data_IF_213293590034
#
_entry.id   IF_213293590034
#
_cell.length_a   1.000
_cell.length_b   1.000
_cell.length_c   1.000
_cell.angle_alpha   90.00
_cell.angle_beta   90.00
_cell.angle_gamma   90.00
#
_symmetry.space_group_name_H-M   'P 1'
#
loop_
_entity.id
_entity.type
_entity.pdbx_description
1 polymer ?
#
# COMPACT_ATOMS: atom_id res chain seq x y z
N UNK A 1 10.99 9.86 -3.63
CA UNK A 1 10.01 9.96 -2.49
C UNK A 1 10.33 9.58 -1.37
N UNK A 2 9.63 10.39 0.18
CA UNK A 2 9.73 9.86 1.22
C UNK A 2 8.33 8.73 2.26
N UNK A 3 8.55 7.65 2.76
CA UNK A 3 7.99 7.14 3.39
C UNK A 3 8.17 6.41 4.56
N UNK A 4 7.42 6.32 5.59
CA UNK A 4 7.85 6.09 6.75
C UNK A 4 8.48 4.24 6.71
N UNK A 5 8.52 3.53 7.60
CA UNK A 5 9.51 2.27 6.94
C UNK A 5 8.45 0.98 7.24
N UNK A 6 6.93 1.10 7.50
CA UNK A 6 6.54 0.21 7.50
C UNK A 6 6.32 -0.98 6.45
N UNK A 7 6.67 -2.32 6.86
CA UNK A 7 6.99 -3.21 5.40
C UNK A 7 5.84 -3.69 5.20
N UNK A 8 4.60 -4.13 5.98
CA UNK A 8 3.31 -4.59 5.27
C UNK A 8 2.49 -3.76 4.31
N UNK A 9 3.27 -1.75 4.38
CA UNK A 9 2.40 -1.29 3.23
C UNK A 9 3.75 -0.69 2.32
N UNK A 10 4.73 -0.04 2.98
CA UNK A 10 5.27 0.79 1.88
C UNK A 10 6.69 0.21 1.23
N UNK A 11 7.24 -0.96 2.74
CA UNK A 11 8.54 -1.22 2.36
C UNK A 11 8.43 -3.26 2.11
N UNK A 12 8.15 -3.39 0.83
CA UNK A 12 7.50 -4.80 0.04
C UNK A 12 8.22 -4.98 -1.29
N UNK A 13 7.97 -6.25 -1.50
CA UNK A 13 8.04 -6.56 -3.08
C UNK A 13 7.02 -5.90 -3.89
N UNK A 14 5.87 -6.01 -3.52
CA UNK A 14 4.32 -5.41 -4.11
C UNK A 14 4.97 -3.78 -4.47
N UNK A 15 4.88 -2.57 -4.26
CA UNK A 15 5.48 -1.69 -3.87
C UNK A 15 6.60 -1.66 -5.01
N UNK A 16 7.36 -2.23 -4.72
CA UNK A 16 8.63 -2.24 -5.38
C UNK A 16 7.90 -3.05 -6.74
N UNK A 17 7.65 -3.62 -7.25
CA UNK A 17 6.96 -4.15 -8.41
C UNK A 17 6.22 -3.35 -9.06
N UNK A 18 5.18 -2.31 -8.47
CA UNK A 18 4.53 -1.08 -8.95
C UNK A 18 5.72 0.30 -9.38
N UNK A 19 6.37 0.82 -8.26
CA UNK A 19 7.13 1.69 -8.92
C UNK A 19 8.00 1.14 -10.11
N UNK A 20 8.47 -0.21 -9.93
CA UNK A 20 9.42 -0.75 -11.15
C UNK A 20 8.36 -0.61 -12.54
N UNK A 21 7.30 -1.13 -12.47
CA UNK A 21 6.26 -1.02 -13.48
C UNK A 21 6.32 0.54 -13.98
N UNK A 22 5.73 1.44 -13.32
CA UNK A 22 5.65 2.83 -13.11
C UNK A 22 6.89 3.81 -13.76
N UNK A 23 8.15 3.31 -13.18
CA UNK A 23 9.39 3.93 -13.98
C UNK A 23 9.52 2.92 -15.65
N UNK A 24 8.77 2.35 -15.87
CA UNK A 24 8.86 1.35 -17.45
C UNK A 24 8.61 2.22 -17.99
N UNK A 25 7.17 2.75 -17.68
CA UNK A 25 5.84 3.14 -18.39
C UNK A 25 6.51 4.33 -19.78
N UNK A 26 6.31 4.36 -20.86
CA UNK A 26 6.81 5.04 -21.93
C UNK A 26 5.98 6.61 -21.80
N UNK A 27 4.78 6.64 -21.33
CA UNK A 27 4.33 7.72 -21.28
C UNK A 27 4.67 8.49 -19.97
N UNK A 28 5.39 7.89 -19.09
CA UNK A 28 5.90 9.24 -18.25
C UNK A 28 7.71 9.66 -18.21
N UNK A 29 7.45 10.95 -18.13
CA UNK A 29 9.47 11.33 -18.14
C UNK A 29 10.31 10.53 -17.26
N UNK A 30 9.44 9.80 -16.31
CA UNK A 30 10.25 9.28 -15.09
C UNK A 30 11.43 8.33 -15.37
N UNK A 31 12.78 8.87 -15.69
CA UNK A 31 14.02 7.62 -15.59
C UNK A 31 14.39 6.88 -14.33
N UNK A 32 14.15 7.86 -13.10
CA UNK A 32 14.66 6.99 -11.84
C UNK A 32 13.56 7.17 -10.97
N UNK A 33 13.23 6.50 -10.17
CA UNK A 33 12.66 6.96 -8.68
C UNK A 33 13.45 6.55 -7.23
N UNK A 34 13.94 7.48 -6.69
CA UNK A 34 14.28 7.35 -5.53
C UNK A 34 13.02 6.94 -4.13
N UNK A 35 13.22 6.01 -3.46
CA UNK A 35 12.22 5.83 -2.20
C UNK A 35 12.96 5.75 -0.93
N UNK A 36 12.70 6.84 -0.52
CA UNK A 36 13.45 6.80 1.00
C UNK A 36 12.48 6.71 2.20
N UNK A 37 13.67 6.15 3.44
CA UNK A 37 12.60 5.24 4.39
C UNK A 37 13.03 6.17 5.52
N UNK A 38 11.93 6.75 6.06
CA UNK A 38 12.61 7.70 7.55
C UNK A 38 13.24 6.54 8.86
N UNK A 39 13.91 7.13 9.20
CA UNK A 39 14.70 6.80 10.46
C UNK A 39 13.83 6.77 11.71
N UNK A 40 14.10 6.06 12.79
CA UNK A 40 13.15 6.47 13.93
C UNK A 40 14.12 7.82 14.51
N UNK A 41 13.24 8.52 15.22
CA UNK A 41 13.67 10.29 15.09
C UNK A 41 13.13 11.10 14.58
N UNK A 42 12.81 10.76 13.57
CA UNK A 42 13.09 11.50 11.97
C UNK A 42 11.62 10.88 11.10
N UNK A 43 10.71 10.36 11.69
CA UNK A 43 9.52 10.03 11.29
C UNK A 43 8.41 10.67 10.78
N UNK A 44 8.81 11.81 11.01
CA UNK A 44 7.55 13.08 10.74
C UNK A 44 7.77 13.53 9.07
N UNK A 45 6.47 13.13 8.69
CA UNK A 45 6.41 13.31 7.31
C UNK A 45 5.03 14.78 7.12
N UNK A 46 5.56 15.57 6.32
CA UNK A 46 4.16 16.66 6.15
C UNK A 46 3.00 16.33 5.86
N UNK A 47 2.91 15.01 5.33
CA UNK A 47 1.37 13.84 5.27
C UNK A 47 0.60 14.24 6.79
N UNK A 48 1.54 14.07 7.86
CA UNK A 48 1.09 13.51 9.12
C UNK A 48 0.47 15.01 9.91
N UNK A 49 0.83 16.10 9.53
CA UNK A 49 0.39 17.21 9.79
C UNK A 49 -0.62 17.20 8.82
N UNK A 50 -1.15 17.25 7.94
CA UNK A 50 -2.28 17.26 7.10
C UNK A 50 -3.42 16.28 7.60
N UNK A 51 -3.15 15.20 8.08
CA UNK A 51 -3.43 14.37 8.90
C UNK A 51 -4.50 14.67 10.45
N UNK A 52 -3.57 15.83 11.11
CA UNK A 52 -3.71 16.18 12.69
C UNK A 52 -4.95 17.27 11.60
N UNK A 53 -4.70 17.85 10.19
CA UNK A 53 -6.12 18.98 10.26
C UNK A 53 -7.41 18.00 10.10
N UNK A 54 -7.49 17.10 9.37
CA UNK A 54 -8.30 16.12 8.83
C UNK A 54 -8.71 16.20 10.81
N UNK A 55 -8.06 15.21 11.32
CA UNK A 55 -8.59 14.95 12.51
C UNK A 55 -9.15 15.72 13.55
N UNK A 56 -8.64 16.86 13.29
CA UNK A 56 -9.09 18.07 14.05
C UNK A 56 -10.58 18.74 13.62
N UNK A 57 -10.84 18.21 12.50
CA UNK A 57 -12.05 18.62 11.78
C UNK A 57 -13.11 17.90 11.95
N UNK A 58 -12.68 16.18 12.06
CA UNK A 58 -13.73 15.27 12.23
C UNK A 58 -14.12 15.51 13.75
N UNK A 59 -13.11 15.64 14.78
CA UNK A 59 -13.94 15.97 16.06
C UNK A 59 -14.38 16.96 16.24
N UNK A 60 -14.47 18.02 15.74
CA UNK A 60 -14.98 19.31 15.07
C UNK A 60 -16.67 18.84 14.57
N UNK A 61 -16.49 18.14 13.97
CA UNK A 61 -17.85 17.37 13.17
C UNK A 61 -18.60 16.53 14.21
N UNK A 62 -18.15 16.07 15.22
CA UNK A 62 -18.65 15.42 15.88
C UNK A 62 -18.95 14.05 15.59
N UNK A 63 -20.36 13.61 15.32
CA UNK A 63 -20.84 11.90 14.91
C UNK A 63 -20.85 12.19 13.52
N UNK A 64 -19.55 11.03 12.54
CA UNK A 64 -19.64 10.44 11.86
C UNK A 64 -19.97 9.35 11.25
N UNK A 65 -21.38 8.91 10.60
CA UNK A 65 -22.16 8.12 10.30
C UNK A 65 -21.64 7.18 8.93
N UNK A 66 -21.26 7.76 8.32
CA UNK A 66 -21.16 7.45 7.04
C UNK A 66 -19.26 8.20 5.87
N UNK A 67 -18.88 7.40 4.88
CA UNK A 67 -17.76 7.72 3.93
C UNK A 67 -18.03 9.26 3.55
N UNK A 68 -19.22 9.33 2.73
CA UNK A 68 -19.40 10.54 2.73
C UNK A 68 -19.19 11.91 3.12
N UNK A 69 -19.54 11.96 4.21
CA UNK A 69 -19.41 12.97 5.60
C UNK A 69 -17.84 12.90 5.89
N UNK A 70 -17.26 11.43 5.76
CA UNK A 70 -15.90 11.68 5.81
C UNK A 70 -15.30 12.37 4.32
N UNK A 71 -15.60 12.29 3.19
CA UNK A 71 -15.35 13.47 2.08
C UNK A 71 -15.35 14.79 2.17
N UNK A 72 -17.00 14.93 2.90
CA UNK A 72 -16.99 16.24 2.99
C UNK A 72 -15.68 16.76 4.45
N UNK A 73 -15.47 16.58 5.34
CA UNK A 73 -14.53 16.94 6.20
C UNK A 73 -13.54 17.13 5.78
N UNK A 74 -12.75 15.79 5.19
CA UNK A 74 -11.64 16.05 4.43
C UNK A 74 -11.91 17.49 3.29
N UNK A 75 -12.70 17.73 2.62
CA UNK A 75 -12.67 18.67 1.42
C UNK A 75 -12.84 20.08 2.57
N UNK A 76 -13.24 20.10 3.46
CA UNK A 76 -13.70 21.45 4.26
C UNK A 76 -12.57 21.68 5.56
N UNK A 77 -11.81 20.79 5.75
CA UNK A 77 -11.01 20.79 6.57
C UNK A 77 -10.17 21.65 6.85
N UNK A 78 -9.55 22.34 5.88
CA UNK A 78 -8.30 23.13 5.42
C UNK A 78 -9.12 24.19 5.35
N UNK A 79 -8.76 25.09 6.60
CA UNK A 79 -9.39 26.57 6.38
C UNK A 79 -8.93 27.60 5.69
N UNK A 80 -7.99 27.08 4.86
CA UNK A 80 -6.51 28.10 4.30
C UNK A 80 -6.38 28.00 2.88
N UNK A 81 -5.95 28.09 1.76
CA UNK A 81 -6.22 27.60 0.31
C UNK A 81 -4.52 26.99 0.69
N UNK A 82 -4.06 26.57 -0.35
CA UNK A 82 -5.03 25.67 -0.95
C UNK A 82 -5.80 24.75 -0.49
N UNK A 83 -6.98 24.31 -0.56
CA UNK A 83 -7.89 23.12 0.01
C UNK A 83 -7.41 21.92 -0.65
N UNK A 84 -7.85 21.12 0.48
CA UNK A 84 -7.81 19.57 0.08
C UNK A 84 -8.32 19.36 -1.24
N UNK A 85 -7.65 18.48 -1.96
CA UNK A 85 -8.15 17.53 -3.12
C UNK A 85 -8.70 16.36 -2.95
N UNK A 86 -10.14 16.10 -2.95
CA UNK A 86 -10.28 14.53 -2.04
C UNK A 86 -10.79 13.88 -3.97
N UNK A 87 -9.84 12.72 -3.69
CA UNK A 87 -9.90 12.03 -4.86
C UNK A 87 -10.20 10.68 -4.81
N UNK A 88 -11.73 10.30 -4.93
CA UNK A 88 -12.50 9.30 -4.88
C UNK A 88 -12.07 8.25 -5.59
N UNK A 89 -11.11 7.29 -5.26
CA UNK A 89 -10.53 6.01 -6.07
C UNK A 89 -11.84 4.66 -6.12
N UNK A 90 -12.02 4.29 -7.02
CA UNK A 90 -13.01 3.32 -7.67
C UNK A 90 -12.79 1.96 -7.36
N UNK A 91 -13.61 1.19 -7.22
CA UNK A 91 -12.77 -0.47 -7.25
C UNK A 91 -11.93 -0.62 -8.46
N UNK A 92 -12.50 -0.70 -9.60
CA UNK A 92 -11.25 -0.80 -10.53
C UNK A 92 -9.98 -0.28 -11.15
N UNK A 93 -9.94 0.84 -9.70
CA UNK A 93 -8.59 1.44 -10.03
C UNK A 93 -7.55 0.60 -9.36
N UNK A 94 -7.97 -0.56 -8.17
CA UNK A 94 -6.92 -1.31 -7.55
C UNK A 94 -6.85 -2.33 -8.44
N UNK A 95 -5.34 -2.25 -8.16
CA UNK A 95 -4.66 -3.08 -9.42
C UNK A 95 -4.09 -4.36 -8.48
N UNK A 96 -3.94 -5.60 -9.02
CA UNK A 96 -3.73 -6.55 -8.19
C UNK A 96 -2.12 -6.83 -9.32
N UNK A 97 -0.78 -6.99 -8.12
CA UNK A 97 0.49 -7.15 -8.13
C UNK A 97 0.86 -8.94 -8.43
N UNK A 98 -0.21 -9.90 -8.21
CA UNK A 98 0.04 -10.92 -8.05
C UNK A 98 0.35 -11.56 -10.02
N UNK A 99 0.11 -10.83 -10.99
CA UNK A 99 0.72 -11.28 -12.21
C UNK A 99 1.97 -10.86 -12.15
N UNK A 100 2.78 -9.12 -11.66
CA UNK A 100 3.89 -9.43 -11.73
C UNK A 100 4.86 -10.29 -10.73
N UNK A 101 4.17 -10.72 -9.92
CA UNK A 101 5.12 -11.32 -8.75
C UNK A 101 5.32 -12.75 -8.93
N UNK A 102 4.45 -13.10 -10.60
CA UNK A 102 4.54 -14.10 -11.40
C UNK A 102 5.76 -14.51 -12.32
N UNK A 103 5.55 -13.10 -12.50
CA UNK A 103 7.10 -12.79 -13.60
C UNK A 103 8.41 -12.91 -12.88
N UNK A 104 8.44 -12.69 -11.65
CA UNK A 104 9.64 -12.30 -11.22
C UNK A 104 9.96 -13.72 -10.19
N UNK A 105 11.71 -13.48 -9.72
CA UNK A 105 11.88 -14.30 -8.46
C UNK A 105 12.29 -13.63 -7.11
N UNK A 106 11.46 -14.11 -6.48
CA UNK A 106 11.96 -13.19 -4.92
C UNK A 106 13.23 -13.74 -4.37
N UNK A 107 14.09 -12.49 -4.06
CA UNK A 107 15.42 -12.72 -4.14
C UNK A 107 16.34 -12.71 -2.73
N UNK A 108 16.37 -13.86 -1.86
CA UNK A 108 17.04 -13.54 -0.45
C UNK A 108 18.77 -12.72 -0.72
N UNK A 109 19.53 -12.80 -1.25
CA UNK A 109 20.65 -12.55 -1.77
C UNK A 109 20.90 -11.53 -3.34
N UNK A 110 21.40 -10.47 -3.17
CA UNK A 110 22.31 -9.29 -3.71
C UNK A 110 22.83 -10.36 -4.80
N UNK A 111 22.84 -9.51 -6.11
CA UNK A 111 24.02 -10.00 -7.18
C UNK A 111 25.46 -9.79 -6.71
N UNK A 112 25.99 -9.31 -5.79
CA UNK A 112 27.24 -9.55 -5.15
C UNK A 112 27.28 -11.03 -4.09
N UNK A 113 26.03 -11.29 -3.62
CA UNK A 113 25.89 -12.44 -3.04
C UNK A 113 25.84 -11.92 -1.40
N UNK A 114 25.71 -10.84 -0.83
CA UNK A 114 25.95 -10.18 0.30
C UNK A 114 23.87 -10.37 0.22
N UNK A 115 23.35 -10.56 1.85
CA UNK A 115 22.13 -11.19 1.71
C UNK A 115 21.05 -9.72 1.85
N UNK A 116 19.80 -10.14 1.55
CA UNK A 116 19.14 -9.30 1.28
C UNK A 116 18.06 -9.16 2.49
N UNK A 117 17.53 -8.05 3.32
CA UNK A 117 16.78 -8.10 4.13
C UNK A 117 15.87 -6.72 3.95
N UNK A 118 14.99 -6.72 3.90
CA UNK A 118 13.92 -5.47 4.08
C UNK A 118 13.77 -4.63 4.98
N UNK A 119 14.25 -4.93 5.98
CA UNK A 119 13.85 -4.39 7.35
C UNK A 119 15.14 -3.08 7.74
N UNK A 120 16.35 -3.81 7.13
CA UNK A 120 17.63 -2.31 7.06
C UNK A 120 17.48 -1.74 5.84
N UNK A 121 16.69 -1.56 4.82
CA UNK A 121 16.33 -0.87 3.47
C UNK A 121 15.72 0.38 3.94
N UNK A 122 16.49 1.41 3.88
CA UNK A 122 16.70 2.94 4.39
C UNK A 122 15.74 3.88 2.60
N UNK A 123 17.05 3.10 1.73
CA UNK A 123 16.96 4.08 0.01
C UNK A 123 16.65 2.69 -0.83
N UNK A 124 15.60 2.91 -1.40
CA UNK A 124 15.48 2.13 -2.90
C UNK A 124 15.64 2.91 -4.32
N UNK A 125 15.87 2.50 -5.12
CA UNK A 125 16.42 2.98 -6.25
C UNK A 125 15.87 2.19 -7.64
N UNK A 126 14.98 2.60 -8.69
CA UNK A 126 14.28 2.02 -9.53
C UNK A 126 14.83 3.04 -10.66
N UNK A 127 15.60 2.34 -11.72
CA UNK A 127 15.97 3.09 -13.19
C UNK A 127 15.39 2.38 -14.38
N UNK A 128 14.79 3.37 -15.43
CA UNK A 128 14.24 2.77 -16.26
C UNK A 128 14.63 1.44 -17.31
N UNK A 129 16.07 2.01 -17.70
CA UNK A 129 17.26 1.41 -18.40
C UNK A 129 17.19 -0.55 -17.29
N UNK A 130 17.32 -0.84 -16.43
CA UNK A 130 16.92 -2.05 -15.66
C UNK A 130 15.61 -2.35 -14.83
N UNK A 131 14.48 -2.93 -16.00
CA UNK A 131 13.44 -3.04 -15.93
C UNK A 131 13.40 -4.50 -14.73
N UNK A 132 13.90 -4.94 -14.66
CA UNK A 132 14.09 -6.42 -13.46
C UNK A 132 14.97 -6.42 -12.19
N UNK A 133 15.62 -4.89 -12.26
CA UNK A 133 17.02 -5.04 -11.66
C UNK A 133 16.31 -3.73 -10.44
N UNK A 134 16.65 -3.89 -9.11
CA UNK A 134 16.54 -2.78 -8.31
C UNK A 134 17.61 -2.15 -7.42
N UNK A 135 18.00 -1.57 -7.02
CA UNK A 135 19.42 -0.80 -6.27
C UNK A 135 18.49 -0.60 -5.14
N UNK A 136 19.34 -1.03 -3.65
CA UNK A 136 19.29 -0.63 -2.53
C UNK A 136 20.44 -0.23 -2.02
N UNK A 137 20.55 0.67 -0.66
CA UNK A 137 21.34 0.81 0.65
C UNK A 137 20.76 0.86 1.81
N UNK A 138 21.23 0.49 2.77
CA UNK A 138 21.15 0.70 4.41
C UNK A 138 21.11 1.88 5.25
N UNK A 139 21.54 2.89 4.21
CA UNK A 139 21.72 4.07 4.67
C UNK A 139 20.88 5.55 3.55
N UNK A 140 20.49 6.38 4.27
CA UNK A 140 20.43 8.11 3.26
C UNK A 140 21.33 8.32 3.34
N UNK A 141 22.52 8.26 3.41
CA UNK A 141 24.04 8.70 2.99
C UNK A 141 24.25 8.77 1.34
N UNK A 142 24.09 10.04 0.54
CA UNK A 142 24.51 10.31 -0.58
C UNK A 142 25.75 9.29 -1.53
N UNK A 143 26.84 9.52 -0.65
CA UNK A 143 28.16 8.83 -0.96
C UNK A 143 28.39 7.37 -0.54
N UNK A 144 27.29 6.94 -0.23
CA UNK A 144 27.32 5.23 -0.03
C UNK A 144 26.68 4.96 -1.22
N UNK A 145 27.24 3.75 -1.65
CA UNK A 145 27.25 2.98 -3.18
C UNK A 145 25.94 1.88 -2.61
N UNK A 146 25.40 1.76 -4.15
CA UNK A 146 23.89 0.36 -3.85
C UNK A 146 24.20 -0.78 -3.99
N UNK A 147 24.03 -1.65 -3.09
CA UNK A 147 23.89 -3.18 -3.61
C UNK A 147 22.65 -3.36 -4.83
N UNK A 148 22.50 -3.90 -5.65
CA UNK A 148 21.39 -4.85 -6.70
C UNK A 148 20.77 -6.02 -6.79
N UNK A 149 19.85 -5.86 -6.78
CA UNK A 149 19.36 -7.15 -6.99
C UNK A 149 18.56 -7.55 -7.71
N UNK A 150 18.67 -8.66 -8.39
CA UNK A 150 18.09 -8.92 -9.55
C UNK A 150 17.18 -9.93 -10.13
N UNK A 151 15.58 -9.47 -10.08
CA UNK A 151 14.52 -10.11 -9.89
C UNK A 151 14.60 -11.06 -11.09
N UNK A 152 14.88 -11.33 -12.03
CA UNK A 152 14.77 -11.88 -13.38
C UNK A 152 14.88 -13.50 -13.09
N UNK A 153 13.96 -14.46 -13.67
CA UNK A 153 13.49 -16.18 -14.23
C UNK A 153 15.12 -16.26 -14.46
N UNK A 154 16.03 -17.23 -14.31
CA UNK A 154 16.21 -18.30 -15.16
C UNK A 154 15.86 -18.89 -16.17
N UNK A 155 15.04 -18.39 -17.03
CA UNK A 155 14.58 -18.77 -18.30
C UNK A 155 15.03 -18.46 -19.46
N UNK A 156 14.88 -19.03 -20.41
CA UNK A 156 15.26 -18.81 -21.93
C UNK A 156 14.62 -17.82 -22.78
N UNK A 157 14.73 -16.79 -23.05
CA UNK A 157 13.60 -15.97 -23.77
C UNK A 157 13.84 -14.36 -23.26
N UNK A 158 13.03 -13.35 -23.99
CA UNK A 158 13.48 -12.12 -23.85
C UNK A 158 13.24 -11.79 -22.58
N UNK A 159 14.19 -10.55 -21.95
CA UNK A 159 13.77 -9.60 -20.80
C UNK A 159 12.31 -9.46 -20.75
N UNK A 160 11.51 -9.95 -19.64
CA UNK A 160 10.36 -9.39 -19.61
C UNK A 160 9.97 -7.62 -18.95
N UNK A 161 9.25 -7.15 -19.42
CA UNK A 161 9.23 -5.28 -19.51
C UNK A 161 8.13 -5.53 -18.66
N UNK A 162 7.90 -5.56 -16.78
CA UNK A 162 7.08 -4.99 -15.99
C UNK A 162 6.12 -4.27 -16.77
N UNK A 163 5.99 -3.21 -17.36
CA UNK A 163 5.01 -2.43 -17.85
C UNK A 163 4.17 -2.65 -18.82
N UNK A 164 4.34 -4.29 -19.80
CA UNK A 164 3.83 -4.51 -20.66
C UNK A 164 2.89 -5.70 -20.27
N UNK A 165 3.13 -6.13 -18.80
CA UNK A 165 2.12 -6.94 -17.88
C UNK A 165 0.88 -6.37 -17.54
N UNK A 166 -0.36 -6.88 -18.19
CA UNK A 166 -1.53 -6.30 -17.76
C UNK A 166 -1.67 -6.84 -16.08
N UNK A 167 -2.48 -5.85 -15.58
CA UNK A 167 -3.09 -6.23 -14.28
C UNK A 167 -4.24 -6.06 -14.23
N UNK A 168 -5.04 -7.09 -13.48
CA UNK A 168 -6.51 -7.50 -13.28
C UNK A 168 -6.57 -6.56 -12.11
N UNK A 169 -8.35 -6.06 -11.84
CA UNK A 169 -8.45 -5.80 -10.43
C UNK A 169 -8.60 -6.44 -9.41
N UNK A 170 -7.59 -5.98 -8.00
CA UNK A 170 -7.53 -6.82 -7.47
C UNK A 170 -9.08 -7.06 -6.10
N UNK A 171 -9.93 -6.10 -6.42
CA UNK A 171 -11.29 -6.34 -6.07
C UNK A 171 -12.50 -6.38 -7.12
N UNK A 172 -12.91 -7.18 -7.87
CA UNK A 172 -13.47 -7.18 -8.94
C UNK A 172 -14.70 -6.86 -8.72
N UNK A 173 -15.58 -7.59 -7.54
CA UNK A 173 -17.29 -7.15 -7.10
C UNK A 173 -17.03 -6.69 -5.50
N UNK A 174 -15.53 -5.54 -5.31
CA UNK A 174 -15.50 -4.58 -4.08
C UNK A 174 -15.42 -5.84 -3.15
N UNK A 175 -14.46 -5.11 -2.00
CA UNK A 175 -13.85 -5.66 -1.02
C UNK A 175 -14.32 -6.37 0.14
N UNK A 176 -14.75 -7.69 0.10
CA UNK A 176 -15.72 -8.19 0.96
C UNK A 176 -15.30 -7.66 2.72
N UNK A 177 -16.51 -7.71 3.71
CA UNK A 177 -15.96 -7.69 4.75
C UNK A 177 -15.87 -9.11 5.52
N UNK A 178 -15.55 -9.69 6.62
CA UNK A 178 -15.70 -11.01 7.60
C UNK A 178 -17.18 -10.72 8.05
N UNK A 179 -17.65 -12.10 7.87
CA UNK A 179 -19.32 -12.21 8.57
C UNK A 179 -19.54 -11.66 9.86
N UNK A 180 -18.13 -11.38 10.94
CA UNK A 180 -18.63 -11.43 12.33
C UNK A 180 -18.61 -9.85 12.31
N UNK A 181 -17.73 -9.48 11.35
CA UNK A 181 -17.84 -7.60 11.19
C UNK A 181 -18.91 -7.09 10.89
N UNK A 182 -19.98 -7.65 9.69
CA UNK A 182 -21.16 -7.45 9.09
C UNK A 182 -21.90 -7.79 10.60
N UNK A 183 -21.69 -8.91 10.97
CA UNK A 183 -22.65 -8.68 12.33
C UNK A 183 -22.71 -7.98 13.14
N UNK A 184 -21.33 -7.54 13.44
CA UNK A 184 -21.03 -6.43 14.44
C UNK A 184 -21.78 -4.59 14.13
N UNK A 185 -21.34 -4.17 12.94
CA UNK A 185 -21.72 -3.19 12.35
C UNK A 185 -23.60 -3.22 11.95
N UNK A 186 -24.02 -4.42 12.23
CA UNK A 186 -25.93 -4.27 12.26
C UNK A 186 -26.09 -4.47 13.16
N UNK A 187 -25.32 -4.86 14.71
CA UNK A 187 -26.16 -4.75 15.79
C UNK A 187 -26.21 -3.29 16.36
N UNK A 188 -24.63 -2.19 15.77
CA UNK A 188 -24.40 -1.04 15.81
C UNK A 188 -25.61 -0.17 15.07
N UNK A 189 -26.06 -0.60 14.24
CA UNK A 189 -26.93 0.44 13.84
C UNK A 189 -28.47 0.84 14.53
N UNK A 190 -28.56 0.38 16.00
CA UNK A 190 -29.50 0.89 16.55
C UNK A 190 -28.36 2.43 16.78
N UNK A 191 -27.59 2.45 16.89
CA UNK A 191 -27.19 4.23 17.32
C UNK A 191 -26.61 4.95 16.02
N UNK A 192 -27.05 4.62 14.94
CA UNK A 192 -26.67 5.30 13.69
C UNK A 192 -28.38 5.62 12.83
N UNK A 193 -28.17 6.88 13.19
CA UNK A 193 -29.59 7.22 12.12
C UNK A 193 -30.37 6.34 10.53
N UNK A 194 -31.12 6.12 10.93
CA UNK A 194 -31.74 5.25 10.13
C UNK A 194 -31.46 5.43 8.30
N UNK A 195 -31.32 6.89 8.05
CA UNK A 195 -30.88 7.38 6.61
C UNK A 195 -29.47 6.99 5.70
N UNK A 196 -28.77 6.42 7.10
CA UNK A 196 -26.88 5.52 6.82
C UNK A 196 -27.12 4.45 6.80
N UNK A 197 -28.26 3.98 7.38
CA UNK A 197 -28.58 2.24 7.80
C UNK A 197 -27.91 1.84 6.12
N UNK A 198 -28.62 1.95 5.00
CA UNK A 198 -28.96 1.11 3.78
C UNK A 198 -26.89 1.05 3.30
N UNK A 199 -26.10 1.84 3.72
CA UNK A 199 -24.56 1.30 3.06
C UNK A 199 -24.05 0.41 3.74
N UNK A 200 -24.26 0.28 5.62
CA UNK A 200 -24.03 -0.91 6.10
C UNK A 200 -24.47 -2.24 5.41
N UNK A 201 -26.16 -2.65 5.10
CA UNK A 201 -26.74 -3.24 4.64
C UNK A 201 -26.22 -3.93 3.39
N UNK A 202 -25.97 -2.77 2.70
CA UNK A 202 -25.50 -3.50 1.21
C UNK A 202 -23.31 -3.86 0.98
N UNK A 203 -23.12 -3.79 2.34
CA UNK A 203 -21.97 -4.21 2.55
C UNK A 203 -21.35 -5.87 2.36
N UNK A 204 -20.93 -6.46 1.34
CA UNK A 204 -20.42 -7.88 0.89
C UNK A 204 -19.99 -8.86 2.11
N UNK A 205 -20.23 -9.93 2.34
CA UNK A 205 -19.48 -10.83 3.05
C UNK A 205 -18.53 -12.03 2.84
N UNK A 206 -17.36 -11.88 3.08
CA UNK A 206 -16.56 -13.25 2.65
C UNK A 206 -17.24 -14.33 3.16
N UNK A 207 -17.72 -15.54 2.31
CA UNK A 207 -18.20 -16.27 2.59
C UNK A 207 -16.73 -17.35 2.84
N UNK A 208 -16.10 -17.66 3.70
CA UNK A 208 -15.35 -18.98 3.80
C UNK A 208 -14.90 -19.67 3.34
N UNK A 209 -14.38 -20.09 2.28
CA UNK A 209 -14.18 -21.43 1.40
C UNK A 209 -13.16 -21.88 2.38
N UNK A 210 -13.47 -23.57 2.39
CA UNK A 210 -12.77 -24.86 3.23
C UNK A 210 -11.32 -24.91 3.13
N UNK A 211 -10.49 -23.88 2.04
CA UNK A 211 -8.88 -23.59 1.55
C UNK A 211 -8.86 -22.37 2.46
N UNK A 212 -9.88 -21.03 2.93
CA UNK A 212 -9.38 -20.20 3.71
C UNK A 212 -9.55 -20.17 5.13
N UNK A 213 -10.15 -21.53 5.87
CA UNK A 213 -10.31 -21.53 7.06
C UNK A 213 -8.57 -22.15 7.21
N UNK A 214 -7.68 -22.60 6.50
CA UNK A 214 -6.56 -23.28 6.86
C UNK A 214 -5.16 -22.57 6.89
N UNK A 215 -5.37 -21.40 6.30
CA UNK A 215 -4.58 -20.08 6.12
C UNK A 215 -4.94 -18.75 7.38
N UNK A 216 -6.04 -19.09 8.19
CA UNK A 216 -5.91 -17.77 9.15
C UNK A 216 -5.22 -18.58 10.40
N UNK A 217 -5.09 -20.03 10.53
CA UNK A 217 -4.34 -20.58 11.83
C UNK A 217 -3.08 -19.66 11.68
N UNK A 218 -2.55 -19.61 10.28
CA UNK A 218 -0.90 -18.82 10.28
C UNK A 218 -1.01 -17.30 10.38
N UNK A 219 -1.76 -16.68 10.63
CA UNK A 219 -2.11 -15.14 10.93
C UNK A 219 -2.68 -14.45 12.32
N UNK A 220 -2.86 -15.79 13.33
CA UNK A 220 -3.20 -15.50 14.65
C UNK A 220 -2.20 -14.91 15.43
N UNK A 221 -0.89 -14.93 15.37
CA UNK A 221 0.50 -14.96 16.04
C UNK A 221 0.96 -13.69 16.05
N UNK A 222 0.57 -12.81 15.32
CA UNK A 222 1.41 -11.19 14.94
C UNK A 222 0.68 -10.21 15.67
N UNK A 223 -0.55 -10.35 15.91
CA UNK A 223 -1.60 -9.12 16.33
C UNK A 223 -1.25 -8.84 17.70
N UNK A 224 -0.54 -9.77 18.43
CA UNK A 224 -0.68 -9.12 19.95
C UNK A 224 0.40 -8.27 20.61
N UNK A 225 0.37 -6.87 20.46
CA UNK A 225 1.47 -5.94 20.41
C UNK A 225 0.51 -5.41 22.41
N UNK A 226 1.28 -6.30 23.05
CA UNK A 226 1.08 -5.87 24.78
C UNK A 226 2.22 -4.58 25.21
N UNK A 227 1.03 -3.75 25.52
CA UNK A 227 1.91 -2.46 26.03
C UNK A 227 1.99 -2.85 27.31
N UNK A 228 3.11 -2.94 28.20
CA UNK A 228 3.64 -2.56 29.71
C UNK A 228 4.60 -1.30 29.50
#
# INVERSE_FOLDING_TARGET
>A
MYSDSCTGQNRNIKTTLSLLKLVQDPDTSITTIDHKFLVSGHSYLPNDGEFGIIESASRRHGQIYSPDQWIEIMKTAKRKEPHFVVTEIKNSEFKSTAALEKCITNRKKTTCGYDFNWLNIRWLRFERNHPLQFQFKETLNADMPFYKVDLSKKQQGRPAYLYNIQQGPLYPSGRPVTIAKKKDMLDLLSYIPPIYHQFYKNLTVDIPTRSSILNADERSSDDEITYD
#
